data_IF_424935478318
#
_entry.id   IF_424935478318
#
_cell.length_a   1.000
_cell.length_b   1.000
_cell.length_c   1.000
_cell.angle_alpha   90.00
_cell.angle_beta   90.00
_cell.angle_gamma   90.00
#
_symmetry.space_group_name_H-M   'P 1'
#
loop_
_entity.id
_entity.type
_entity.pdbx_description
1 polymer ?
#
# COMPACT_ATOMS: atom_id res chain seq x y z
N UNK A 1 26.92 -5.91 2.25
CA UNK A 1 25.96 -5.34 3.06
C UNK A 1 26.29 -6.31 4.74
N UNK A 2 26.40 -5.31 5.22
CA UNK A 2 26.81 -5.85 6.67
C UNK A 2 25.77 -6.41 7.63
N UNK A 3 25.79 -7.16 8.60
CA UNK A 3 24.90 -7.92 9.14
C UNK A 3 23.42 -6.83 9.40
N UNK A 4 22.19 -7.70 9.70
CA UNK A 4 21.03 -6.54 9.76
C UNK A 4 20.41 -6.46 10.80
N UNK A 5 20.74 -7.48 11.86
CA UNK A 5 20.46 -7.77 13.24
C UNK A 5 18.72 -7.97 13.32
N UNK A 6 18.10 -7.63 14.22
CA UNK A 6 16.76 -7.61 14.41
C UNK A 6 15.97 -7.11 13.48
N UNK A 7 15.51 -7.45 12.49
CA UNK A 7 14.46 -6.31 11.31
C UNK A 7 13.33 -6.57 11.26
N UNK A 8 12.72 -5.42 11.14
CA UNK A 8 11.43 -4.86 11.19
C UNK A 8 10.82 -4.58 9.98
N UNK A 9 9.85 -5.75 9.29
CA UNK A 9 9.14 -5.39 8.08
C UNK A 9 7.84 -5.09 8.12
N UNK A 10 7.81 -3.70 7.57
CA UNK A 10 6.06 -3.44 7.03
C UNK A 10 5.82 -3.59 5.85
N UNK A 11 4.83 -4.95 6.01
CA UNK A 11 4.54 -5.11 4.59
C UNK A 11 3.37 -4.98 4.20
N UNK A 12 2.48 -5.33 3.41
CA UNK A 12 1.10 -5.37 2.70
C UNK A 12 0.52 -6.34 3.15
N UNK A 13 0.32 -7.14 4.06
CA UNK A 13 -0.97 -8.06 4.65
C UNK A 13 -2.12 -8.28 4.51
N UNK A 14 -2.39 -6.92 3.86
CA UNK A 14 -4.14 -6.55 3.81
C UNK A 14 -5.11 -7.14 2.96
N UNK A 15 -4.80 -8.71 3.60
CA UNK A 15 -5.72 -9.27 1.97
C UNK A 15 -7.62 -9.47 2.65
N UNK A 16 -7.65 -9.95 1.36
CA UNK A 16 -9.66 -10.34 2.66
C UNK A 16 -9.69 -11.16 2.77
N UNK A 17 -10.62 -11.48 3.65
CA UNK A 17 -11.06 -12.36 4.59
C UNK A 17 -12.43 -12.44 4.78
N UNK A 18 -13.09 -13.53 4.46
CA UNK A 18 -14.10 -14.10 4.93
C UNK A 18 -14.41 -15.09 6.15
N UNK A 19 -15.22 -15.21 7.14
CA UNK A 19 -15.38 -16.12 8.01
C UNK A 19 -13.77 -16.96 8.32
N UNK A 20 -12.96 -15.92 8.47
CA UNK A 20 -11.65 -16.96 8.73
C UNK A 20 -10.73 -17.37 7.72
N UNK A 21 -11.53 -17.43 6.62
CA UNK A 21 -10.73 -17.92 4.99
C UNK A 21 -10.01 -16.91 4.13
N UNK A 22 -8.87 -16.90 4.39
CA UNK A 22 -8.32 -15.86 3.12
C UNK A 22 -8.61 -15.93 1.69
N UNK A 23 -9.56 -15.22 1.18
CA UNK A 23 -9.56 -15.36 -0.15
C UNK A 23 -8.80 -15.12 -1.20
N UNK A 24 -7.85 -14.13 -1.31
CA UNK A 24 -6.41 -14.01 -1.77
C UNK A 24 -5.08 -14.22 -0.94
N UNK A 25 -4.39 -14.75 -0.94
CA UNK A 25 -2.93 -14.57 -0.35
C UNK A 25 -2.27 -14.20 -0.96
N UNK A 26 -2.33 -13.46 -2.59
CA UNK A 26 -1.11 -12.98 -3.29
C UNK A 26 0.08 -12.02 -2.52
N UNK A 27 -0.77 -11.10 -1.37
CA UNK A 27 0.59 -10.53 -0.81
C UNK A 27 0.91 -10.82 0.47
N UNK A 28 0.26 -12.01 0.81
CA UNK A 28 1.26 -12.78 1.77
C UNK A 28 2.15 -13.59 0.99
N UNK A 29 2.39 -14.18 -0.30
CA UNK A 29 3.24 -14.73 -0.98
C UNK A 29 4.11 -13.63 -1.42
N UNK A 30 3.93 -12.81 -1.56
CA UNK A 30 4.82 -11.76 -2.23
C UNK A 30 6.00 -11.20 -0.91
N UNK A 31 5.00 -10.63 -0.04
CA UNK A 31 5.90 -10.23 1.27
C UNK A 31 6.99 -11.22 1.49
N UNK A 32 6.69 -12.48 1.36
CA UNK A 32 7.55 -13.61 2.55
C UNK A 32 8.80 -13.68 1.06
N UNK A 33 8.95 -13.68 -0.08
CA UNK A 33 9.83 -13.10 -1.41
C UNK A 33 11.15 -12.53 -0.63
N UNK A 34 11.01 -11.57 0.19
CA UNK A 34 11.96 -11.01 0.89
C UNK A 34 12.82 -12.29 1.83
N UNK A 35 12.13 -12.87 2.39
CA UNK A 35 12.44 -13.75 3.44
C UNK A 35 14.16 -14.16 3.06
N UNK A 36 14.60 -14.82 1.73
CA UNK A 36 15.43 -15.71 1.25
C UNK A 36 16.64 -15.00 1.13
N UNK A 37 16.44 -14.01 0.71
CA UNK A 37 17.48 -12.38 0.54
C UNK A 37 18.10 -11.76 1.87
N UNK A 38 17.40 -11.84 2.65
CA UNK A 38 18.15 -11.51 3.76
C UNK A 38 18.03 -12.25 5.13
N UNK A 39 17.73 -13.50 4.97
CA UNK A 39 17.96 -14.31 6.15
C UNK A 39 18.93 -14.70 6.76
N UNK A 40 20.61 -14.97 6.40
CA UNK A 40 21.85 -15.12 6.55
C UNK A 40 22.09 -14.11 6.87
N UNK A 41 21.65 -12.46 6.95
CA UNK A 41 21.91 -11.74 7.47
C UNK A 41 21.54 -11.24 8.81
N UNK A 42 20.37 -11.82 9.06
CA UNK A 42 19.25 -11.37 10.45
C UNK A 42 19.65 -12.31 11.14
N UNK A 43 19.17 -11.50 12.23
CA UNK A 43 19.02 -12.43 13.72
C UNK A 43 17.51 -12.97 13.47
N UNK A 44 16.06 -11.76 13.29
CA UNK A 44 15.11 -12.54 13.54
C UNK A 44 14.50 -11.32 12.46
N UNK A 45 13.34 -11.82 12.05
CA UNK A 45 12.61 -11.09 10.96
C UNK A 45 11.59 -10.98 11.26
N UNK A 46 10.65 -10.10 11.90
CA UNK A 46 9.39 -9.42 12.38
C UNK A 46 8.60 -8.84 11.00
N UNK A 47 7.33 -9.44 10.86
CA UNK A 47 6.59 -8.82 9.41
C UNK A 47 5.58 -8.04 10.60
N UNK A 48 5.49 -6.45 10.10
CA UNK A 48 4.11 -5.94 10.87
C UNK A 48 3.20 -5.24 9.39
N UNK A 49 1.92 -5.34 10.00
CA UNK A 49 1.04 -4.85 8.55
C UNK A 49 -0.16 -4.28 9.15
N UNK A 50 -1.29 -3.93 8.30
CA UNK A 50 -2.56 -3.81 8.92
C UNK A 50 -3.46 -4.76 8.17
N UNK A 51 -4.61 -4.56 8.71
CA UNK A 51 -5.65 -5.62 7.99
C UNK A 51 -7.12 -5.05 7.92
N UNK A 52 -7.71 -4.10 7.38
CA UNK A 52 -8.92 -4.02 7.37
C UNK A 52 -9.05 -2.54 8.11
N UNK A 53 -10.41 -1.87 8.51
CA UNK A 53 -10.68 -0.70 9.29
C UNK A 53 -10.48 -0.83 10.45
N UNK A 54 -10.32 -1.75 11.38
CA UNK A 54 -10.79 -2.29 12.72
C UNK A 54 -11.63 -0.92 13.66
N UNK A 55 -12.61 -1.25 14.04
CA UNK A 55 -12.96 -0.26 15.36
C UNK A 55 -12.58 -1.36 16.68
N UNK A 56 -11.72 -0.39 17.44
CA UNK A 56 -11.38 -1.17 18.50
C UNK A 56 -10.24 -2.37 18.08
N UNK A 57 -10.28 -3.20 19.34
CA UNK A 57 -9.46 -4.22 19.30
C UNK A 57 -10.38 -5.48 18.31
N UNK A 58 -11.22 -5.38 17.61
CA UNK A 58 -12.01 -6.34 16.75
C UNK A 58 -11.15 -7.74 15.98
N UNK A 59 -11.11 -8.79 16.51
CA UNK A 59 -10.87 -9.99 16.34
C UNK A 59 -10.69 -10.29 14.83
N UNK A 60 -11.66 -9.80 13.96
CA UNK A 60 -11.94 -10.44 12.82
C UNK A 60 -10.87 -9.69 12.15
N UNK A 61 -9.95 -8.76 13.03
CA UNK A 61 -9.18 -7.95 11.90
C UNK A 61 -7.74 -8.56 12.19
N UNK A 62 -7.79 -9.29 13.43
CA UNK A 62 -6.13 -9.52 13.75
C UNK A 62 -5.35 -10.19 13.21
N UNK A 63 -4.25 -10.07 13.17
CA UNK A 63 -3.17 -10.78 11.86
C UNK A 63 -2.73 -11.86 12.37
N UNK A 64 -3.23 -12.86 13.03
CA UNK A 64 -3.28 -14.30 14.06
C UNK A 64 -3.61 -15.06 12.59
N UNK A 65 -4.45 -14.22 11.97
CA UNK A 65 -5.39 -15.59 10.72
C UNK A 65 -4.48 -15.44 10.05
N UNK A 66 -3.38 -14.54 10.04
CA UNK A 66 -2.20 -15.32 8.31
C UNK A 66 -1.20 -16.01 9.03
N UNK A 67 -1.44 -16.36 9.84
CA UNK A 67 0.19 -16.63 10.87
C UNK A 67 0.65 -18.12 9.81
N UNK A 68 -0.43 -19.00 9.42
CA UNK A 68 -0.34 -20.15 9.00
C UNK A 68 -0.36 -20.30 7.45
N UNK A 69 -0.71 -19.36 6.94
CA UNK A 69 -0.51 -18.58 5.22
C UNK A 69 0.80 -18.41 5.40
N UNK A 70 1.16 -17.71 5.86
CA UNK A 70 2.77 -16.72 6.20
C UNK A 70 3.62 -17.43 6.28
N UNK A 71 3.34 -18.83 7.29
CA UNK A 71 4.07 -20.14 8.02
C UNK A 71 4.53 -20.70 6.66
N UNK A 72 3.82 -20.88 5.83
CA UNK A 72 3.65 -21.76 4.54
C UNK A 72 4.62 -21.44 3.27
N UNK A 73 4.88 -19.97 3.40
CA UNK A 73 4.93 -19.24 1.93
C UNK A 73 6.33 -19.07 3.07
N UNK A 74 6.59 -18.67 3.86
CA UNK A 74 8.48 -18.58 4.19
C UNK A 74 8.59 -20.00 4.92
N UNK A 75 8.13 -21.37 4.29
CA UNK A 75 8.96 -22.51 4.78
C UNK A 75 9.15 -22.36 6.81
N UNK A 76 9.09 -22.11 7.01
CA UNK A 76 9.44 -21.42 8.77
C UNK A 76 7.98 -21.04 9.38
N UNK A 77 8.29 -21.44 10.90
CA UNK A 77 7.11 -21.06 11.63
C UNK A 77 7.25 -19.76 11.97
N UNK A 78 6.28 -19.23 12.08
CA UNK A 78 5.90 -17.70 12.05
C UNK A 78 5.30 -17.76 13.76
N UNK A 79 6.10 -17.10 14.32
CA UNK A 79 5.53 -17.03 16.08
C UNK A 79 4.82 -15.50 15.93
N UNK A 80 3.78 -15.37 16.00
CA UNK A 80 2.60 -14.98 16.81
C UNK A 80 2.76 -13.84 17.90
N UNK A 81 2.66 -12.93 18.35
CA UNK A 81 3.03 -11.78 19.28
C UNK A 81 1.50 -10.74 19.52
N UNK A 82 0.71 -11.07 19.88
CA UNK A 82 -0.30 -10.16 20.21
C UNK A 82 -0.39 -8.73 20.55
N UNK A 83 0.67 -7.99 20.65
CA UNK A 83 1.00 -7.15 20.72
C UNK A 83 2.22 -6.44 19.46
N UNK A 84 1.95 -5.12 19.43
CA UNK A 84 3.16 -4.36 18.78
C UNK A 84 3.87 -3.74 19.42
N UNK A 85 3.98 -3.63 20.43
CA UNK A 85 5.34 -2.75 21.29
C UNK A 85 4.97 -3.36 22.59
N UNK A 86 5.79 -2.96 23.64
CA UNK A 86 6.00 -3.35 24.79
C UNK A 86 7.09 -4.49 25.34
N UNK A 87 7.16 -5.28 26.66
CA UNK A 87 7.60 -5.87 27.02
C UNK A 87 8.04 -7.10 26.60
N UNK A 88 6.64 -7.66 25.98
CA UNK A 88 6.37 -8.59 25.69
C UNK A 88 7.12 -8.87 23.78
N UNK A 89 7.14 -7.83 23.42
CA UNK A 89 7.63 -7.64 21.86
C UNK A 89 8.98 -7.47 22.31
N UNK A 90 9.48 -6.37 22.96
CA UNK A 90 11.08 -6.82 23.40
C UNK A 90 11.67 -7.72 24.13
N UNK A 91 11.24 -8.86 25.01
CA UNK A 91 11.72 -9.80 25.32
C UNK A 91 11.94 -10.87 23.92
N UNK A 92 11.00 -11.24 23.36
CA UNK A 92 10.41 -11.70 22.26
C UNK A 92 11.67 -11.61 21.45
N UNK A 93 11.87 -10.42 20.84
CA UNK A 93 12.65 -10.13 19.74
C UNK A 93 14.62 -10.31 20.46
N UNK A 94 14.98 -9.86 21.24
CA UNK A 94 15.90 -9.27 21.76
C UNK A 94 16.61 -10.72 22.37
N UNK A 95 15.69 -11.84 23.28
CA UNK A 95 16.20 -12.73 23.83
C UNK A 95 16.27 -14.12 22.44
N UNK A 96 16.17 -13.56 21.26
CA UNK A 96 16.04 -14.88 20.13
C UNK A 96 17.85 -15.08 19.83
N UNK A 97 18.06 -16.48 19.87
CA UNK A 97 19.20 -17.34 20.09
C UNK A 97 19.78 -17.95 18.56
N UNK A 98 18.50 -18.00 17.86
CA UNK A 98 18.35 -19.04 16.47
C UNK A 98 17.63 -17.89 15.22
N UNK A 99 18.00 -18.03 14.38
CA UNK A 99 17.05 -17.08 13.23
C UNK A 99 15.54 -17.70 13.12
N UNK A 100 14.89 -16.58 14.04
CA UNK A 100 13.05 -16.72 13.90
C UNK A 100 12.34 -15.71 13.26
N UNK A 101 11.06 -15.77 12.88
CA UNK A 101 9.94 -14.98 12.27
C UNK A 101 9.00 -14.43 13.00
N UNK A 102 8.60 -13.85 13.06
CA UNK A 102 7.58 -12.89 14.19
C UNK A 102 6.78 -12.37 13.08
N UNK A 103 5.35 -12.48 13.44
CA UNK A 103 4.45 -11.61 13.04
C UNK A 103 3.39 -10.89 14.13
N UNK A 104 3.76 -9.06 14.49
CA UNK A 104 3.09 -8.40 15.30
C UNK A 104 1.55 -8.63 14.77
N UNK A 105 0.62 -8.03 15.91
CA UNK A 105 -0.78 -7.82 15.57
C UNK A 105 -0.37 -6.45 15.08
N UNK A 106 -2.15 -6.46 14.75
CA UNK A 106 -2.65 -5.16 13.76
C UNK A 106 -2.33 -4.05 14.13
N UNK A 107 -1.51 -3.25 13.24
CA UNK A 107 -1.41 -1.40 13.88
C UNK A 107 -2.09 -0.51 13.50
N UNK A 108 -3.35 -0.92 13.32
CA UNK A 108 -4.58 -0.55 13.18
C UNK A 108 -5.25 -0.40 14.29
N UNK A 109 -4.71 -1.10 15.10
CA UNK A 109 -5.36 -1.24 16.60
C UNK A 109 -5.28 -0.37 17.77
N UNK A 110 -4.02 0.63 16.99
CA UNK A 110 -3.31 1.86 18.09
C UNK A 110 -3.70 2.82 16.94
N UNK A 111 -4.10 3.96 17.60
CA UNK A 111 -4.23 5.39 17.93
C UNK A 111 -2.66 5.62 16.83
N UNK A 112 -1.58 5.55 17.92
CA UNK A 112 -0.63 6.01 17.79
C UNK A 112 0.26 5.76 15.91
N UNK A 113 -0.36 4.76 15.22
CA UNK A 113 0.19 4.30 13.88
C UNK A 113 -0.66 5.48 12.88
N UNK A 114 -2.15 5.60 13.31
CA UNK A 114 -3.21 6.51 12.29
C UNK A 114 -2.47 7.95 12.39
N UNK A 115 -2.39 8.19 14.05
CA UNK A 115 -2.25 9.47 14.11
C UNK A 115 -0.38 10.13 13.83
N UNK A 116 0.25 9.48 13.24
CA UNK A 116 1.53 9.21 13.55
C UNK A 116 2.51 9.77 14.34
N UNK A 117 1.66 9.19 15.71
CA UNK A 117 2.71 9.76 16.79
C UNK A 117 3.85 9.41 17.25
N UNK A 118 4.82 10.22 17.32
CA UNK A 118 6.57 9.86 17.61
C UNK A 118 6.72 8.97 19.24
N UNK A 119 5.51 9.08 20.15
CA UNK A 119 6.27 7.59 21.17
C UNK A 119 5.80 6.93 20.64
N UNK A 120 4.65 6.29 19.87
CA UNK A 120 4.27 4.77 19.12
C UNK A 120 5.28 4.61 18.58
N UNK A 121 6.18 5.67 17.44
CA UNK A 121 7.02 5.18 17.02
C UNK A 121 7.79 4.31 17.48
N UNK A 122 8.56 5.57 18.15
CA UNK A 122 9.89 5.27 19.46
C UNK A 122 9.62 3.82 19.81
N UNK A 123 8.73 3.27 20.03
CA UNK A 123 8.35 2.16 21.21
C UNK A 123 8.39 1.01 20.51
N UNK A 124 7.30 1.09 19.25
CA UNK A 124 8.01 -0.32 18.39
C UNK A 124 9.15 -0.83 17.96
N UNK A 125 9.76 0.00 17.58
CA UNK A 125 11.12 0.60 17.02
C UNK A 125 12.07 0.07 17.90
N UNK A 126 12.17 0.26 19.46
CA UNK A 126 12.79 0.11 20.17
C UNK A 126 13.55 -1.34 20.08
N UNK A 127 12.77 -2.50 19.75
CA UNK A 127 13.84 -3.75 19.95
C UNK A 127 14.68 -3.94 18.51
N UNK A 128 14.29 -3.26 17.52
CA UNK A 128 14.99 -3.31 16.69
C UNK A 128 16.51 -2.75 16.13
N UNK A 129 17.09 -3.25 15.06
CA UNK A 129 18.07 -2.31 14.71
C UNK A 129 17.82 -1.78 12.92
N UNK A 130 17.13 -2.80 12.49
CA UNK A 130 17.07 -2.46 10.54
C UNK A 130 15.36 -2.41 10.46
N UNK A 131 15.36 -1.41 9.66
CA UNK A 131 13.77 -1.44 9.47
C UNK A 131 13.66 -1.29 7.34
N UNK A 132 12.77 -2.17 7.02
CA UNK A 132 12.48 -2.62 5.85
C UNK A 132 11.00 -2.01 5.29
N UNK A 133 10.68 -1.21 4.97
CA UNK A 133 9.33 -0.98 4.19
C UNK A 133 8.96 -1.50 2.89
N UNK A 134 8.06 -2.26 2.99
CA UNK A 134 7.47 -2.88 1.81
C UNK A 134 6.31 -2.94 1.55
N UNK A 135 5.79 -2.17 2.14
CA UNK A 135 4.20 -1.39 1.45
C UNK A 135 3.67 -0.36 0.79
N UNK A 136 3.86 -0.71 -0.50
CA UNK A 136 3.40 0.68 -1.56
C UNK A 136 2.27 1.21 -1.40
N UNK A 137 1.24 -0.01 -1.16
CA UNK A 137 -0.25 0.39 -0.90
C UNK A 137 -0.22 1.25 -0.09
N UNK A 138 0.36 0.89 0.94
CA UNK A 138 0.23 2.01 2.12
C UNK A 138 1.18 3.18 2.32
N UNK A 139 1.90 3.65 1.05
CA UNK A 139 3.35 4.65 1.14
C UNK A 139 2.28 6.37 0.88
N UNK A 140 1.02 6.21 0.77
CA UNK A 140 0.23 7.62 0.28
C UNK A 140 -0.38 7.73 2.03
N UNK A 141 -0.37 7.37 2.69
CA UNK A 141 -0.86 7.22 3.99
C UNK A 141 0.30 8.06 5.17
N UNK A 142 -0.12 9.09 6.46
CA UNK A 142 0.54 9.74 7.10
C UNK A 142 0.64 8.95 8.20
N UNK A 143 0.66 7.97 8.51
CA UNK A 143 0.70 6.75 9.64
C UNK A 143 2.60 6.44 10.28
N UNK A 144 2.70 6.30 11.65
CA UNK A 144 3.95 6.30 12.05
C UNK A 144 4.75 5.45 10.95
N UNK A 145 4.54 3.86 10.83
CA UNK A 145 4.92 3.00 10.45
C UNK A 145 5.39 3.48 9.26
N UNK A 146 4.82 4.40 8.49
CA UNK A 146 5.33 5.13 7.21
C UNK A 146 6.25 6.01 7.36
N UNK A 147 5.99 6.84 8.09
CA UNK A 147 6.85 8.34 8.15
C UNK A 147 7.88 8.55 9.22
N UNK A 148 7.54 7.66 10.47
CA UNK A 148 8.13 7.96 11.71
C UNK A 148 9.56 7.13 11.53
N UNK A 149 9.03 5.08 11.31
CA UNK A 149 9.77 4.31 12.16
C UNK A 149 11.10 4.38 11.37
N UNK A 150 11.38 4.79 10.10
CA UNK A 150 12.91 5.36 9.57
C UNK A 150 13.67 6.10 10.40
N UNK A 151 12.85 6.88 11.41
CA UNK A 151 13.73 7.94 11.79
C UNK A 151 14.75 7.64 12.91
N UNK A 152 14.25 6.38 13.38
CA UNK A 152 14.87 5.47 14.34
C UNK A 152 15.70 4.18 14.35
N UNK A 153 15.68 3.87 12.91
CA UNK A 153 16.16 2.00 12.92
C UNK A 153 17.09 2.63 11.04
N UNK A 154 18.32 2.17 10.68
CA UNK A 154 18.90 1.80 9.69
C UNK A 154 17.68 1.26 8.49
N UNK A 155 17.07 2.10 7.70
CA UNK A 155 15.67 2.46 6.53
C UNK A 155 16.43 2.12 5.14
N UNK A 156 15.19 1.18 4.91
CA UNK A 156 15.60 0.38 3.30
C UNK A 156 14.41 0.00 2.95
N UNK A 157 14.26 0.55 1.66
CA UNK A 157 13.20 0.36 0.61
C UNK A 157 13.04 -1.46 0.52
N UNK A 158 11.96 -2.10 0.78
CA UNK A 158 11.71 -3.49 0.24
C UNK A 158 11.78 -3.39 -1.49
N UNK A 159 11.88 -5.06 -1.64
CA UNK A 159 12.01 -5.23 -3.48
C UNK A 159 10.50 -4.87 -4.14
N UNK A 160 9.70 -5.10 -3.51
CA UNK A 160 8.25 -4.39 -3.75
C UNK A 160 8.24 -2.93 -3.88
N UNK A 161 8.39 -2.47 -2.95
CA UNK A 161 8.52 -0.82 -3.33
C UNK A 161 9.50 -0.17 -4.21
N UNK A 162 10.84 -0.94 -4.39
CA UNK A 162 11.58 -0.83 -5.61
C UNK A 162 11.07 -1.07 -6.80
N UNK A 163 10.54 -1.88 -6.99
CA UNK A 163 9.75 -3.07 -8.09
C UNK A 163 8.81 -1.26 -8.74
N UNK A 164 7.51 -0.94 -7.52
CA UNK A 164 6.82 -0.43 -7.87
C UNK A 164 6.92 1.14 -8.39
N UNK A 165 8.48 1.51 -7.69
CA UNK A 165 8.98 2.78 -8.15
C UNK A 165 9.45 2.62 -9.71
N UNK A 166 10.45 1.86 -9.38
CA UNK A 166 11.06 1.24 -10.80
C UNK A 166 9.72 1.62 -12.13
N UNK A 167 8.57 1.19 -12.52
CA UNK A 167 7.88 0.83 -13.05
C UNK A 167 7.05 2.40 -12.94
N UNK A 168 6.68 2.82 -11.93
CA UNK A 168 6.43 4.34 -11.89
C UNK A 168 7.23 5.66 -12.29
N UNK A 169 8.36 4.96 -12.07
CA UNK A 169 9.18 6.14 -12.82
C UNK A 169 9.44 5.98 -14.50
N UNK A 170 9.60 4.71 -14.91
CA UNK A 170 9.60 4.55 -16.24
C UNK A 170 8.44 5.52 -17.01
N UNK A 171 7.40 5.44 -16.31
CA UNK A 171 6.25 5.77 -17.18
C UNK A 171 6.59 7.50 -16.74
N UNK A 172 6.95 7.74 -15.92
CA UNK A 172 7.08 9.18 -15.51
C UNK A 172 8.06 9.73 -16.64
N UNK A 173 8.78 9.58 -16.84
CA UNK A 173 10.09 9.73 -17.57
C UNK A 173 10.00 9.24 -19.14
N UNK A 174 9.41 8.07 -19.49
CA UNK A 174 9.00 7.94 -20.76
C UNK A 174 8.80 8.78 -21.62
N UNK A 175 9.37 9.54 -22.80
CA UNK A 175 8.35 10.40 -24.05
C UNK A 175 6.98 9.48 -24.38
N UNK A 176 6.39 11.06 -24.70
CA UNK A 176 4.97 10.54 -25.00
C UNK A 176 4.58 9.64 -25.68
N UNK A 177 5.69 9.34 -26.99
CA UNK A 177 5.19 8.35 -27.47
C UNK A 177 5.09 6.81 -27.33
N UNK A 178 3.99 6.21 -26.88
CA UNK A 178 3.36 4.77 -26.55
C UNK A 178 2.81 5.13 -25.44
N UNK A 179 2.71 5.72 -24.89
CA UNK A 179 2.05 5.67 -23.10
C UNK A 179 0.51 6.07 -23.73
N UNK A 180 -0.29 4.76 -23.39
CA UNK A 180 -1.58 4.65 -23.09
C UNK A 180 -1.76 4.37 -21.40
N UNK A 181 -2.81 5.41 -20.85
CA UNK A 181 -3.77 5.02 -19.91
C UNK A 181 -5.30 5.06 -19.96
N UNK A 182 -5.57 4.05 -19.13
CA UNK A 182 -6.89 4.17 -19.14
C UNK A 182 -7.33 4.53 -17.68
N UNK A 183 -8.19 4.85 -17.06
CA UNK A 183 -9.01 5.72 -15.97
C UNK A 183 -10.50 5.51 -15.78
N UNK A 184 -10.58 4.61 -14.84
CA UNK A 184 -12.46 4.16 -14.44
C UNK A 184 -12.54 4.71 -13.15
N UNK A 185 -13.86 4.76 -12.98
CA UNK A 185 -13.98 5.55 -11.49
C UNK A 185 -15.37 5.81 -12.19
N UNK A 186 -16.17 5.90 -10.37
CA UNK A 186 -17.45 6.35 -10.21
C UNK A 186 -17.57 8.14 -10.42
N UNK A 187 -16.89 8.89 -9.62
CA UNK A 187 -16.86 10.35 -9.60
C UNK A 187 -15.08 10.69 -10.41
N UNK A 188 -15.70 11.76 -11.55
CA UNK A 188 -15.09 12.76 -12.07
C UNK A 188 -14.26 13.92 -10.82
N UNK A 189 -14.22 14.06 -9.97
CA UNK A 189 -13.89 14.92 -9.02
C UNK A 189 -12.93 14.46 -8.25
N UNK A 190 -12.68 13.17 -7.91
CA UNK A 190 -11.52 12.11 -7.54
C UNK A 190 -10.18 12.42 -8.43
N UNK A 191 -10.29 12.78 -9.87
CA UNK A 191 -9.33 12.15 -10.85
C UNK A 191 -9.03 13.82 -11.81
N UNK A 192 -10.03 14.79 -11.94
CA UNK A 192 -10.16 15.71 -12.83
C UNK A 192 -8.70 16.43 -13.06
N UNK A 193 -7.75 16.57 -11.31
CA UNK A 193 -6.49 16.90 -11.58
C UNK A 193 -5.44 16.05 -12.46
N UNK A 194 -5.53 14.75 -11.92
CA UNK A 194 -5.27 13.81 -12.49
C UNK A 194 -5.15 13.59 -14.41
N UNK A 195 -6.40 13.53 -14.55
CA UNK A 195 -6.45 13.48 -16.50
C UNK A 195 -6.10 15.07 -16.90
N UNK A 196 -6.00 16.27 -16.01
CA UNK A 196 -5.45 17.16 -16.80
C UNK A 196 -3.55 17.23 -16.26
N UNK A 197 -3.10 16.54 -15.52
CA UNK A 197 -2.01 16.24 -16.14
C UNK A 197 -2.04 15.57 -16.81
N UNK A 198 -2.15 14.11 -17.02
CA UNK A 198 -1.90 13.33 -17.91
C UNK A 198 -2.41 13.46 -18.99
N UNK A 199 -2.91 14.05 -19.78
CA UNK A 199 -3.50 14.90 -20.80
C UNK A 199 -2.17 15.08 -21.98
N UNK A 200 -1.20 16.11 -20.93
CA UNK A 200 0.30 16.39 -21.67
C UNK A 200 1.00 15.75 -21.91
N UNK A 201 1.19 14.28 -21.19
CA UNK A 201 1.93 13.20 -21.03
C UNK A 201 1.84 11.71 -21.42
N UNK A 202 0.66 11.48 -21.87
CA UNK A 202 0.07 10.26 -22.94
C UNK A 202 0.34 10.65 -24.27
N UNK A 203 0.39 8.94 -24.82
CA UNK A 203 -0.37 9.70 -26.60
C UNK A 203 -1.79 9.41 -26.78
N UNK A 204 -2.51 8.49 -25.44
CA UNK A 204 -3.99 7.64 -25.50
C UNK A 204 -4.67 8.21 -23.91
N UNK A 205 -5.28 8.77 -23.61
CA UNK A 205 -5.87 8.81 -22.06
C UNK A 205 -7.61 8.24 -22.62
N UNK A 206 -7.82 6.81 -22.09
CA UNK A 206 -8.94 6.17 -22.90
C UNK A 206 -9.60 6.53 -20.79
N UNK A 207 -11.05 7.18 -21.04
CA UNK A 207 -11.71 7.28 -19.39
C UNK A 207 -12.61 6.09 -19.48
N UNK A 208 -13.24 5.73 -18.55
CA UNK A 208 -14.62 4.16 -18.22
C UNK A 208 -15.11 4.71 -17.24
N UNK A 209 -15.99 4.10 -17.09
CA UNK A 209 -16.69 3.62 -15.94
C UNK A 209 -17.50 5.03 -15.86
N UNK A 210 -18.43 5.18 -14.52
CA UNK A 210 -19.63 6.16 -14.76
C UNK A 210 -18.82 8.03 -14.63
N UNK A 211 -17.47 8.19 -14.44
CA UNK A 211 -16.90 9.61 -14.55
C UNK A 211 -17.01 9.89 -16.24
N UNK A 212 -17.00 8.91 -17.30
CA UNK A 212 -17.25 9.08 -18.56
C UNK A 212 -18.53 10.22 -19.01
N UNK A 213 -19.83 9.86 -17.80
CA UNK A 213 -21.33 10.04 -18.39
C UNK A 213 -20.92 11.92 -17.87
N UNK A 214 -20.16 12.58 -17.15
CA UNK A 214 -19.70 13.96 -17.27
C UNK A 214 -19.43 14.45 -18.28
N UNK A 215 -18.21 13.86 -18.89
CA UNK A 215 -17.74 14.24 -20.06
C UNK A 215 -18.63 14.24 -21.18
N UNK A 216 -19.51 13.57 -21.14
CA UNK A 216 -20.18 13.09 -21.98
C UNK A 216 -21.58 14.35 -21.94
N UNK A 217 -22.10 14.27 -21.22
CA UNK A 217 -22.98 15.58 -20.47
C UNK A 217 -22.80 16.78 -20.62
N UNK A 218 -21.67 16.91 -20.50
CA UNK A 218 -20.86 18.58 -20.87
C UNK A 218 -20.32 18.28 -22.93
N UNK A 219 -20.50 17.22 -23.15
CA UNK A 219 -20.46 17.43 -24.72
C UNK A 219 -21.56 17.88 -25.02
N UNK A 220 -23.02 17.37 -24.40
CA UNK A 220 -24.45 17.77 -24.81
C UNK A 220 -25.34 16.31 -25.08
N UNK A 221 -24.68 15.27 -24.81
CA UNK A 221 -25.14 13.93 -25.15
C UNK A 221 -26.04 13.70 -23.90
N UNK A 222 -26.96 13.40 -24.10
CA UNK A 222 -28.49 12.77 -23.13
C UNK A 222 -27.59 11.53 -22.80
N UNK A 223 -27.32 11.40 -21.36
CA UNK A 223 -26.78 10.45 -20.44
C UNK A 223 -28.14 9.18 -19.22
N UNK A 224 -28.86 9.93 -19.88
CA UNK A 224 -30.48 9.15 -18.85
C UNK A 224 -30.76 9.49 -17.71
N UNK A 225 -30.53 8.14 -17.17
CA UNK A 225 -30.17 8.01 -15.56
C UNK A 225 -28.71 8.10 -15.45
N UNK A 226 -27.75 7.62 -16.11
CA UNK A 226 -26.68 7.60 -15.24
C UNK A 226 -25.61 8.61 -14.43
N UNK A 227 -25.15 7.83 -13.47
CA UNK A 227 -24.64 9.14 -12.61
C UNK A 227 -23.59 10.53 -13.18
N UNK A 228 -24.40 11.64 -12.96
CA UNK A 228 -22.74 12.30 -13.39
C UNK A 228 -22.47 13.55 -12.31
N UNK A 229 -21.50 13.95 -12.99
CA UNK A 229 -21.43 15.67 -11.21
C UNK A 229 -21.26 16.84 -12.30
N UNK A 230 -22.60 17.55 -11.48
CA UNK A 230 -23.05 18.68 -12.37
C UNK A 230 -22.01 19.67 -11.89
N UNK A 231 -21.32 19.97 -10.89
CA UNK A 231 -20.46 20.90 -10.50
C UNK A 231 -19.25 20.77 -11.11
N UNK A 232 -19.10 19.68 -11.94
CA UNK A 232 -17.86 19.51 -12.61
C UNK A 232 -17.87 19.62 -14.16
N UNK A 233 -18.78 19.79 -14.73
CA UNK A 233 -19.45 20.14 -16.01
C UNK A 233 -18.55 21.12 -16.94
N UNK A 234 -18.28 22.22 -16.27
CA UNK A 234 -17.11 23.87 -16.45
C UNK A 234 -16.10 22.59 -16.61
N UNK A 235 -15.68 22.38 -15.91
CA UNK A 235 -13.96 21.93 -15.78
C UNK A 235 -13.45 20.63 -16.72
N UNK A 236 -14.41 20.17 -17.41
CA UNK A 236 -15.04 19.08 -18.18
C UNK A 236 -15.35 19.68 -19.62
N UNK A 237 -15.92 20.78 -19.57
CA UNK A 237 -15.93 21.64 -20.79
C UNK A 237 -14.60 22.24 -20.88
N UNK A 238 -13.99 22.50 -20.41
CA UNK A 238 -12.69 23.24 -19.95
C UNK A 238 -11.68 22.14 -20.78
N UNK A 239 -11.45 20.94 -20.41
CA UNK A 239 -10.76 19.82 -20.63
C UNK A 239 -11.23 19.78 -22.47
N UNK A 240 -12.34 19.52 -22.76
CA UNK A 240 -12.65 19.26 -23.93
C UNK A 240 -12.31 20.48 -25.18
N UNK A 241 -11.72 21.85 -24.61
CA UNK A 241 -11.67 22.70 -25.66
C UNK A 241 -10.11 23.07 -25.47
N UNK A 242 -9.15 22.10 -24.90
CA UNK A 242 -7.29 21.98 -24.50
C UNK A 242 -7.09 21.06 -25.40
N UNK A 243 -6.35 21.82 -26.26
CA UNK A 243 -5.33 21.15 -27.59
C UNK A 243 -5.35 20.21 -27.70
N UNK A 244 -4.92 19.47 -26.39
CA UNK A 244 -4.74 17.58 -26.32
C UNK A 244 -6.18 16.84 -25.97
N UNK A 245 -7.22 17.46 -26.39
CA UNK A 245 -8.49 16.68 -26.24
C UNK A 245 -8.69 15.22 -26.94
N UNK A 246 -7.99 15.46 -27.93
CA UNK A 246 -7.88 14.13 -29.19
C UNK A 246 -7.66 13.09 -28.65
N UNK A 247 -6.33 12.92 -27.86
CA UNK A 247 -6.30 11.84 -26.53
C UNK A 247 -6.95 11.60 -25.74
N UNK A 248 -7.74 12.25 -25.33
CA UNK A 248 -8.92 11.31 -24.58
C UNK A 248 -9.99 10.51 -25.58
N UNK A 249 -10.06 9.09 -25.19
CA UNK A 249 -10.78 8.56 -25.75
C UNK A 249 -12.57 8.32 -24.71
N UNK A 250 -13.23 8.48 -25.46
CA UNK A 250 -15.00 7.97 -24.31
C UNK A 250 -15.28 6.99 -24.77
N UNK A 251 -16.28 5.93 -23.99
CA UNK A 251 -16.90 5.23 -24.79
C UNK A 251 -17.97 5.53 -25.48
N UNK A 252 -18.35 5.01 -26.71
CA UNK A 252 -18.94 5.13 -27.68
C UNK A 252 -21.01 4.68 -27.06
#
# INVERSE_FOLDING_TARGET
MDHLGHVLIRSDLNVPIDQSVILDDYRIKKASQLIPLIKEKTNSITFISHLGRPVDHDKAFSLRQLVDSLSQYTSSHVNFINDVQGDEVAEAILNTKEFQIYLLENLRYYDGEVQNDESFAKNVTAPFDTYIFDAFGASHREHASVVKFGDYLDSFQGPLVKEELLELNAISNSDQDGLSVILGGAKISDKIQLIKHLITKVESLLIGGAMCFTFLKAMGHDVGDSLYEEDYLEECIGIIHDENFEKIQLPI
#
